data_IF_725559141778
#
_entry.id   IF_725559141778
#
_cell.length_a   1.000
_cell.length_b   1.000
_cell.length_c   1.000
_cell.angle_alpha   90.00
_cell.angle_beta   90.00
_cell.angle_gamma   90.00
#
_symmetry.space_group_name_H-M   'P 1'
#
loop_
_entity.id
_entity.type
_entity.pdbx_description
1 polymer ?
#
# COMPACT_ATOMS: atom_id res chain seq x y z
N UNK A 1 15.66 -12.08 1.48
CA UNK A 1 14.81 -11.09 0.62
C UNK A 1 13.28 -11.41 1.11
N UNK A 2 12.48 -10.42 0.90
CA UNK A 2 11.04 -10.48 1.27
C UNK A 2 9.98 -11.36 1.46
N UNK A 3 10.39 -11.66 -0.04
CA UNK A 3 9.34 -13.57 -0.55
C UNK A 3 9.75 -15.09 0.55
N UNK A 4 11.19 -14.99 0.68
CA UNK A 4 11.52 -15.86 1.87
C UNK A 4 10.52 -15.60 3.27
N UNK A 5 10.77 -14.48 3.53
CA UNK A 5 9.99 -14.33 5.05
C UNK A 5 8.53 -14.83 4.70
N UNK A 6 7.66 -13.96 3.72
CA UNK A 6 6.23 -14.43 3.24
C UNK A 6 6.34 -16.39 3.13
N UNK A 7 7.16 -16.96 2.76
CA UNK A 7 7.02 -18.32 2.46
C UNK A 7 6.88 -18.77 3.53
N UNK A 8 8.02 -18.26 4.58
CA UNK A 8 8.37 -18.86 5.71
C UNK A 8 6.93 -18.67 6.93
N UNK A 9 6.43 -17.33 6.94
CA UNK A 9 5.10 -17.04 7.24
C UNK A 9 3.74 -17.87 7.23
N UNK A 10 4.30 -18.28 5.99
CA UNK A 10 2.62 -19.68 4.95
C UNK A 10 2.86 -21.07 5.52
N UNK A 11 4.41 -20.90 6.08
CA UNK A 11 4.63 -22.57 6.37
C UNK A 11 4.43 -22.39 7.66
N UNK A 12 4.38 -21.36 8.32
CA UNK A 12 4.38 -21.33 10.09
C UNK A 12 3.22 -20.82 10.99
N UNK A 13 2.48 -20.27 9.79
CA UNK A 13 1.09 -20.13 10.26
C UNK A 13 -0.32 -20.11 9.73
N UNK A 14 -1.05 -20.85 10.81
CA UNK A 14 -2.39 -21.19 10.82
C UNK A 14 -3.53 -19.90 10.52
N UNK A 15 -2.87 -18.86 11.18
CA UNK A 15 -3.41 -17.67 11.20
C UNK A 15 -3.12 -16.55 10.68
N UNK A 16 -4.02 -15.69 9.85
CA UNK A 16 -4.48 -14.89 8.76
C UNK A 16 -4.05 -13.55 9.59
N UNK A 17 -2.88 -12.88 8.98
CA UNK A 17 -3.24 -11.24 9.19
C UNK A 17 -3.87 -10.89 9.05
N UNK A 18 -4.62 -9.55 9.82
CA UNK A 18 -5.37 -8.24 9.53
C UNK A 18 -4.51 -7.53 8.33
N UNK A 19 -2.95 -7.14 8.94
CA UNK A 19 -2.20 -6.15 8.03
C UNK A 19 -0.68 -6.18 7.94
N UNK A 20 -0.87 -6.09 6.62
CA UNK A 20 0.99 -5.99 6.07
C UNK A 20 1.42 -4.41 6.17
N UNK A 21 2.84 -4.03 6.71
CA UNK A 21 3.53 -3.06 6.44
C UNK A 21 4.68 -3.16 5.54
N UNK A 22 4.81 -2.76 4.41
CA UNK A 22 5.87 -2.88 3.59
C UNK A 22 6.49 -1.22 3.61
N UNK A 23 7.64 -1.11 4.47
CA UNK A 23 8.23 0.11 4.59
C UNK A 23 10.09 -0.14 4.59
N UNK A 24 10.24 -0.42 3.09
CA UNK A 24 11.50 -0.96 3.22
C UNK A 24 12.03 -0.41 1.84
N UNK A 25 13.42 0.17 2.29
CA UNK A 25 14.26 0.78 1.30
C UNK A 25 15.60 0.38 1.60
N UNK A 26 16.25 -0.57 0.40
CA UNK A 26 17.55 -1.12 0.50
C UNK A 26 18.94 -0.60 0.11
N UNK A 27 18.35 1.22 -0.67
CA UNK A 27 19.38 2.07 -1.41
C UNK A 27 19.69 1.67 -2.85
N UNK A 28 18.81 0.67 -3.52
CA UNK A 28 18.60 0.05 -4.69
C UNK A 28 17.33 1.19 -5.40
N UNK A 29 17.36 0.94 -6.78
CA UNK A 29 16.18 1.73 -7.73
C UNK A 29 15.85 0.09 -8.83
N UNK A 30 14.51 0.30 -8.75
CA UNK A 30 14.36 -0.67 -10.24
C UNK A 30 12.98 -0.27 -11.06
N UNK A 31 13.04 -0.15 -12.13
CA UNK A 31 11.72 0.03 -12.99
C UNK A 31 11.07 -1.31 -12.86
N UNK A 32 9.51 -0.28 -12.96
CA UNK A 32 8.34 -1.24 -12.91
C UNK A 32 8.06 -1.09 -14.85
N UNK A 33 8.89 -2.26 -15.40
CA UNK A 33 9.08 -2.36 -16.70
C UNK A 33 7.19 -1.99 -17.31
N UNK A 34 6.25 -2.56 -16.84
CA UNK A 34 5.01 -1.92 -17.65
C UNK A 34 4.49 -0.56 -17.64
N UNK A 35 5.40 0.20 -16.95
CA UNK A 35 4.54 1.58 -16.57
C UNK A 35 5.86 2.83 -16.95
N UNK A 36 7.29 2.35 -16.53
CA UNK A 36 8.13 3.11 -17.24
C UNK A 36 8.15 3.34 -15.77
N UNK A 37 8.06 3.40 -14.21
CA UNK A 37 8.07 4.15 -13.19
C UNK A 37 9.23 3.53 -12.63
N UNK A 38 10.29 4.49 -12.09
CA UNK A 38 11.28 4.17 -10.97
C UNK A 38 11.01 4.39 -9.61
N UNK A 39 11.27 3.03 -8.85
CA UNK A 39 10.81 3.18 -7.36
C UNK A 39 12.35 2.96 -6.93
N UNK A 40 12.70 3.78 -5.55
CA UNK A 40 13.67 3.27 -4.82
C UNK A 40 13.44 2.64 -3.79
N UNK A 41 11.66 2.72 -2.95
CA UNK A 41 10.79 2.08 -2.24
C UNK A 41 9.30 1.95 -3.10
N UNK A 42 9.16 0.49 -2.67
CA UNK A 42 10.01 -0.79 -2.39
C UNK A 42 10.77 -1.53 -3.12
N UNK A 43 11.77 -2.04 -3.19
CA UNK A 43 12.85 -2.83 -3.45
C UNK A 43 11.89 -3.33 -4.69
N UNK A 44 12.65 -4.38 -5.32
CA UNK A 44 12.38 -5.07 -6.49
C UNK A 44 11.21 -6.83 -6.49
N UNK A 45 11.95 -7.11 -5.25
CA UNK A 45 11.92 -7.76 -4.75
C UNK A 45 10.24 -7.97 -4.02
N UNK A 46 10.09 -6.94 -3.82
CA UNK A 46 9.18 -6.55 -2.82
C UNK A 46 7.46 -6.08 -3.94
N UNK A 47 8.09 -5.38 -4.75
CA UNK A 47 7.18 -5.11 -6.11
C UNK A 47 6.70 -6.33 -7.29
N UNK A 48 7.78 -7.49 -7.03
CA UNK A 48 7.06 -8.60 -7.58
C UNK A 48 5.42 -9.16 -7.75
N UNK A 49 5.12 -9.59 -8.80
CA UNK A 49 3.79 -10.40 -8.75
C UNK A 49 3.31 -11.24 -7.83
N UNK A 50 4.42 -12.29 -7.55
CA UNK A 50 5.17 -13.67 -6.38
C UNK A 50 4.85 -13.07 -5.45
N UNK A 51 5.37 -11.86 -5.10
CA UNK A 51 5.85 -11.12 -3.93
C UNK A 51 3.90 -11.00 -3.68
N UNK A 52 3.40 -10.21 -4.04
CA UNK A 52 1.70 -9.67 -3.91
C UNK A 52 1.10 -11.12 -4.04
N UNK A 53 1.08 -11.85 -4.53
CA UNK A 53 0.24 -13.11 -4.26
C UNK A 53 0.46 -13.81 -3.14
N UNK A 54 1.93 -13.90 -2.33
CA UNK A 54 1.96 -14.60 -1.64
C UNK A 54 1.60 -13.68 -0.21
N UNK A 55 1.72 -11.68 -0.22
CA UNK A 55 0.62 -11.10 0.53
C UNK A 55 -0.07 -11.74 0.59
N UNK A 56 -1.26 -11.68 -0.78
CA UNK A 56 -2.68 -11.90 -0.91
C UNK A 56 -3.40 -12.85 0.50
N UNK A 57 -2.01 -13.86 0.26
CA UNK A 57 -2.42 -15.44 0.81
C UNK A 57 -2.46 -15.68 2.25
N UNK A 58 -1.44 -14.71 2.88
CA UNK A 58 -1.17 -14.91 4.60
C UNK A 58 -2.61 -13.46 5.11
N UNK A 59 -2.96 -12.73 4.24
CA UNK A 59 -4.19 -11.80 4.66
C UNK A 59 -5.38 -12.58 5.17
N UNK A 60 -6.11 -12.11 5.95
CA UNK A 60 -7.49 -12.40 6.24
C UNK A 60 -8.48 -12.09 5.24
N UNK A 61 -9.72 -12.00 5.26
CA UNK A 61 -10.78 -11.86 4.07
C UNK A 61 -11.08 -10.32 4.31
N UNK A 62 -10.27 -9.50 5.25
CA UNK A 62 -10.24 -8.13 5.34
C UNK A 62 -8.78 -6.89 5.56
N UNK A 63 -8.29 -8.52 5.00
CA UNK A 63 -6.66 -7.89 5.38
C UNK A 63 -6.00 -6.56 4.53
N UNK A 64 -5.43 -5.60 4.88
CA UNK A 64 -4.54 -4.71 4.52
C UNK A 64 -3.32 -5.09 4.13
N UNK A 65 -2.67 -4.44 2.72
CA UNK A 65 -1.02 -4.50 2.61
C UNK A 65 -1.01 -3.05 2.47
N UNK A 66 -0.30 -2.32 3.57
CA UNK A 66 -0.10 -1.09 2.97
C UNK A 66 1.79 -0.42 2.82
N UNK A 67 2.01 -0.04 1.58
CA UNK A 67 3.44 0.25 0.73
C UNK A 67 3.97 1.31 1.05
N UNK A 68 4.96 1.67 1.69
CA UNK A 68 5.56 3.07 1.41
C UNK A 68 6.22 3.13 -0.08
N UNK A 69 5.94 4.10 -1.04
CA UNK A 69 6.89 4.28 -2.24
C UNK A 69 7.13 5.72 -2.21
N UNK A 70 8.42 5.40 -2.75
CA UNK A 70 9.37 6.30 -3.24
C UNK A 70 9.53 6.11 -4.85
N UNK A 71 9.29 6.90 -4.98
CA UNK A 71 9.17 6.73 -6.70
C UNK A 71 9.77 8.17 -7.20
N UNK A 72 10.07 7.74 -8.62
CA UNK A 72 10.66 9.07 -9.25
C UNK A 72 9.62 8.81 -10.96
N UNK A 73 8.91 10.09 -11.56
CA UNK A 73 8.51 10.11 -12.55
C UNK A 73 9.72 10.30 -13.63
N UNK A 74 9.86 9.60 -14.62
CA UNK A 74 11.05 10.06 -15.55
C UNK A 74 10.43 11.40 -16.24
N UNK A 75 10.64 12.62 -16.47
CA UNK A 75 10.31 13.93 -16.76
C UNK A 75 11.19 13.69 -18.19
N UNK A 76 10.44 14.12 -19.27
CA UNK A 76 11.66 14.28 -19.92
C UNK A 76 12.77 15.87 -19.62
N UNK A 77 13.83 15.39 -19.71
CA UNK A 77 15.29 16.23 -18.88
C UNK A 77 14.90 16.64 -17.57
N UNK A 78 16.13 15.61 -17.16
CA UNK A 78 17.15 16.02 -15.73
C UNK A 78 17.06 16.28 -14.45
N UNK A 79 15.33 16.39 -13.56
CA UNK A 79 14.60 16.60 -12.66
C UNK A 79 14.03 15.40 -12.04
N UNK A 80 14.77 14.52 -11.14
CA UNK A 80 14.03 13.46 -10.59
C UNK A 80 13.32 14.26 -8.86
N UNK A 81 12.06 14.64 -9.44
CA UNK A 81 11.10 15.10 -8.47
C UNK A 81 10.86 13.77 -7.74
N UNK A 82 10.43 13.42 -6.49
CA UNK A 82 10.56 12.83 -5.31
C UNK A 82 9.02 12.30 -5.46
N UNK A 83 8.07 12.88 -6.29
CA UNK A 83 6.57 12.92 -6.20
C UNK A 83 6.09 11.93 -7.37
N UNK A 84 5.88 10.71 -7.95
CA UNK A 84 5.91 10.07 -8.44
C UNK A 84 6.23 8.61 -8.62
N UNK A 85 6.02 7.77 -9.53
CA UNK A 85 6.48 6.14 -9.62
C UNK A 85 4.91 5.05 -8.92
N UNK A 86 4.39 5.65 -8.37
CA UNK A 86 3.31 4.88 -7.62
C UNK A 86 2.01 4.44 -8.44
N UNK A 87 2.29 4.72 -9.24
CA UNK A 87 1.12 4.65 -11.00
C UNK A 87 1.17 2.77 -11.13
N UNK A 88 2.62 2.20 -10.89
CA UNK A 88 2.85 1.07 -11.74
C UNK A 88 2.83 -0.16 -10.66
N UNK A 89 2.53 0.50 -9.08
CA UNK A 89 2.67 -0.66 -8.61
C UNK A 89 1.09 -0.09 -7.97
N UNK A 90 0.42 0.33 -8.14
CA UNK A 90 -0.78 0.56 -7.98
C UNK A 90 -1.67 -0.54 -8.66
N UNK A 91 -1.19 -0.03 -10.18
CA UNK A 91 -1.50 -1.12 -11.30
C UNK A 91 -1.16 -2.82 -10.85
N UNK A 92 -0.33 -2.95 -10.10
CA UNK A 92 0.11 -4.15 -10.00
C UNK A 92 -0.79 -4.75 -9.00
N UNK A 93 -1.11 -3.47 -7.76
CA UNK A 93 -1.83 -4.31 -6.67
C UNK A 93 -3.34 -4.43 -7.33
N UNK A 94 -3.84 -3.91 -8.12
CA UNK A 94 -4.79 -3.69 -8.34
C UNK A 94 -5.28 -5.58 -9.11
N UNK A 95 -4.26 -5.99 -9.82
CA UNK A 95 -4.70 -7.46 -10.39
C UNK A 95 -4.72 -7.91 -9.15
N UNK A 96 -4.49 -8.29 -8.01
CA UNK A 96 -4.10 -8.90 -6.66
C UNK A 96 -5.47 -8.59 -5.99
N UNK A 97 -5.62 -7.27 -5.48
CA UNK A 97 -6.61 -6.86 -4.62
C UNK A 97 -8.04 -6.19 -4.88
N UNK A 98 -8.59 -5.95 -4.49
CA UNK A 98 -10.20 -5.34 -4.85
C UNK A 98 -10.35 -3.99 -4.04
N UNK A 99 -9.53 -3.96 -3.85
CA UNK A 99 -8.86 -2.20 -3.88
C UNK A 99 -8.00 -2.13 -3.73
N UNK A 100 -7.78 -0.74 -4.03
CA UNK A 100 -6.26 0.13 -4.47
C UNK A 100 -6.45 1.56 -4.13
N UNK A 101 -5.76 1.94 -3.06
CA UNK A 101 -6.09 3.16 -2.22
C UNK A 101 -4.66 3.58 -2.41
N UNK A 102 -4.61 5.42 -2.15
CA UNK A 102 -3.09 5.92 -2.71
C UNK A 102 -3.40 7.17 -1.37
N UNK A 103 -2.61 7.84 -0.78
CA UNK A 103 -2.25 8.85 0.09
C UNK A 103 -0.87 8.90 -0.56
N UNK A 104 -0.85 10.00 -1.50
CA UNK A 104 0.32 11.25 -1.43
C UNK A 104 0.78 12.20 -0.14
N UNK A 105 2.06 11.91 0.38
CA UNK A 105 2.63 11.95 1.16
C UNK A 105 3.70 13.56 0.48
N UNK A 106 4.37 14.50 1.95
CA UNK A 106 5.44 15.42 1.10
C UNK A 106 6.17 14.22 0.44
N UNK A 107 6.70 13.46 0.49
CA UNK A 107 8.10 12.90 0.51
C UNK A 107 8.32 11.30 -0.30
N UNK A 108 7.02 11.42 0.14
CA UNK A 108 6.63 9.43 -0.44
C UNK A 108 5.01 9.45 -0.84
N UNK A 109 4.63 8.21 -1.47
CA UNK A 109 3.39 7.95 -1.49
C UNK A 109 3.28 6.55 -0.84
N UNK A 110 1.86 6.58 0.24
CA UNK A 110 1.37 5.16 0.15
C UNK A 110 0.79 4.35 0.06
N UNK A 111 0.81 3.21 -0.57
CA UNK A 111 -0.16 2.69 -1.73
C UNK A 111 -0.68 1.33 -0.64
N UNK A 112 -2.15 1.09 -0.86
CA UNK A 112 -2.99 0.29 -0.23
C UNK A 112 -3.46 -0.81 -1.26
N UNK A 113 -3.48 -1.84 -0.95
CA UNK A 113 -4.19 -2.97 -1.39
C UNK A 113 -4.71 -3.31 -0.28
N UNK A 114 -6.33 -3.84 -0.70
CA UNK A 114 -7.44 -3.89 -0.01
C UNK A 114 -7.97 -4.86 -0.33
N UNK A 115 -8.02 -6.68 0.51
CA UNK A 115 -9.27 -7.62 0.70
C UNK A 115 -10.43 -7.13 1.27
N UNK A 116 -11.89 -8.00 0.16
CA UNK A 116 -12.68 -8.05 0.39
C UNK A 116 -13.23 -6.60 1.70
N UNK A 117 -13.62 -5.56 0.68
CA UNK A 117 -14.62 -5.02 1.31
C UNK A 117 -15.85 -4.82 1.49
N UNK A 118 -16.56 -4.62 2.32
CA UNK A 118 -17.84 -4.85 2.56
C UNK A 118 -19.22 -4.08 1.60
N UNK A 119 -19.48 -4.69 1.08
CA UNK A 119 -20.35 -4.20 -0.18
C UNK A 119 -21.50 -2.41 0.72
N UNK A 120 -21.49 -3.18 2.16
CA UNK A 120 -22.43 -2.46 3.17
C UNK A 120 -21.30 -1.30 3.83
N UNK A 121 -21.62 -0.23 3.14
CA UNK A 121 -20.98 0.67 3.33
C UNK A 121 -21.51 0.95 5.53
N UNK A 122 -20.10 0.74 6.04
CA UNK A 122 -20.14 0.93 7.43
C UNK A 122 -20.25 2.33 8.16
N UNK A 123 -21.70 2.03 9.04
CA UNK A 123 -22.56 3.37 8.79
C UNK A 123 -21.13 4.23 9.78
N UNK A 124 -21.63 5.83 9.52
CA UNK A 124 -20.39 6.99 9.95
C UNK A 124 -20.22 6.16 11.68
N UNK A 125 -19.73 6.07 12.20
CA UNK A 125 -19.22 6.69 13.61
C UNK A 125 -19.99 7.57 14.29
N UNK A 126 -21.17 7.25 14.51
CA UNK A 126 -22.17 8.43 15.21
C UNK A 126 -21.41 9.30 16.27
N UNK A 127 -21.61 10.11 16.18
CA UNK A 127 -20.28 11.81 16.41
C UNK A 127 -20.78 12.33 18.10
N UNK A 128 -21.69 11.58 18.48
CA UNK A 128 -22.62 12.22 19.83
C UNK A 128 -21.79 11.67 20.54
N UNK A 129 -20.67 10.94 20.64
CA UNK A 129 -19.45 10.83 21.89
C UNK A 129 -18.21 9.96 21.95
N UNK A 130 -17.33 10.48 20.94
CA UNK A 130 -16.27 10.06 20.61
C UNK A 130 -15.42 9.77 22.12
N UNK A 131 -14.88 8.80 22.84
CA UNK A 131 -13.66 9.09 23.98
C UNK A 131 -12.71 10.18 23.51
N UNK A 132 -11.56 10.31 24.29
CA UNK A 132 -10.39 11.05 23.82
C UNK A 132 -9.87 10.66 22.45
N UNK A 133 -9.50 8.98 22.85
CA UNK A 133 -8.58 8.02 22.19
C UNK A 133 -9.18 8.59 20.51
N UNK A 134 -10.78 7.85 20.33
CA UNK A 134 -11.98 7.83 19.49
C UNK A 134 -11.16 8.96 18.31
N UNK A 135 -11.32 10.17 19.01
CA UNK A 135 -11.41 11.38 18.63
C UNK A 135 -9.84 11.89 18.46
N UNK A 136 -8.73 11.42 18.59
CA UNK A 136 -7.29 11.27 18.29
C UNK A 136 -7.07 10.42 16.66
N UNK A 137 -7.93 9.44 16.88
CA UNK A 137 -8.28 8.94 15.42
C UNK A 137 -8.84 9.48 14.49
N UNK A 138 -10.29 9.73 15.14
CA UNK A 138 -11.10 10.67 14.14
C UNK A 138 -10.24 12.24 12.92
N UNK A 139 -9.25 12.88 14.45
CA UNK A 139 -8.68 13.63 14.13
C UNK A 139 -7.97 13.32 12.65
N UNK A 140 -7.14 11.88 13.18
CA UNK A 140 -5.98 11.64 12.14
C UNK A 140 -6.55 11.48 11.23
N UNK A 141 -7.95 10.86 10.70
CA UNK A 141 -8.65 10.70 9.95
C UNK A 141 -9.22 11.82 8.69
N UNK A 142 -9.73 12.65 9.53
CA UNK A 142 -9.96 13.98 8.81
C UNK A 142 -8.89 14.74 8.27
N UNK A 143 -7.62 14.66 8.79
CA UNK A 143 -6.27 15.25 8.23
C UNK A 143 -6.33 14.25 7.04
N UNK A 144 -6.16 12.82 6.59
CA UNK A 144 -5.49 12.12 5.30
C UNK A 144 -6.94 11.94 4.76
N UNK A 145 -7.95 11.97 4.79
CA UNK A 145 -8.84 11.66 3.87
C UNK A 145 -9.05 12.48 2.11
N UNK A 146 -8.81 13.59 2.62
CA UNK A 146 -9.12 14.42 1.65
C UNK A 146 -7.95 14.23 0.69
N UNK A 147 -6.84 13.47 1.02
CA UNK A 147 -5.86 13.20 -0.09
C UNK A 147 -5.76 11.73 -0.09
N UNK A 148 -6.21 10.83 0.37
CA UNK A 148 -6.33 9.96 0.16
C UNK A 148 -7.83 9.52 -0.75
N UNK A 149 -7.42 8.61 -1.79
CA UNK A 149 -8.14 8.61 -3.20
C UNK A 149 -8.15 6.69 -3.72
N UNK A 150 -9.51 6.43 -3.89
CA UNK A 150 -8.97 5.02 -4.97
C UNK A 150 -8.59 4.82 -5.93
N UNK A 151 -7.87 3.69 -6.72
CA UNK A 151 -7.47 4.07 -8.02
C UNK A 151 -7.78 2.78 -8.61
N UNK A 152 -7.98 2.68 -10.39
CA UNK A 152 -8.66 1.78 -10.49
C UNK A 152 -7.46 1.00 -11.46
#
# INVERSE_FOLDING_TARGET
TGNAFVTTLLESSAELLDLVVVDVEDGTTHELVEDGDVLSAPPASMTSKEFLHNIHRVLGPRGVVAMNVIGHKNKPTGSLESVGGWDGLAKRLATVFDQVWVLPLEANTLVFGVLGWPSHVLPPLSTTSLSDQEQVVQDIFDEFRPRMRRVH
#
